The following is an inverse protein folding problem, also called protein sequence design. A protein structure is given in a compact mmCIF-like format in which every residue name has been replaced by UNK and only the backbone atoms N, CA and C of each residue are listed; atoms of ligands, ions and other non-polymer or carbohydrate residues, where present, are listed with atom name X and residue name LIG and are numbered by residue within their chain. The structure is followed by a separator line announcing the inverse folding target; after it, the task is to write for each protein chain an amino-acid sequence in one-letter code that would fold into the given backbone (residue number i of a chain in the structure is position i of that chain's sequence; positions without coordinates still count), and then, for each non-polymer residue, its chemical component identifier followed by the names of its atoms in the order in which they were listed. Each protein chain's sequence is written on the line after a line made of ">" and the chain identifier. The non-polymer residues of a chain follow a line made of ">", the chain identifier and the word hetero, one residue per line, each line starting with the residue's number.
data_IF_460740932024
#
_entry.id   IF_460740932024
#
_cell.length_a   1.000
_cell.length_b   1.000
_cell.length_c   1.000
_cell.angle_alpha   90.00
_cell.angle_beta   90.00
_cell.angle_gamma   90.00
#
_symmetry.space_group_name_H-M   'P 1'
#
loop_
_entity.id
_entity.type
_entity.pdbx_description
1 polymer ?
#
# COMPACT_ATOMS: atom_id res chain seq x y z
N UNK A 1 14.21 -32.84 -0.39
CA UNK A 1 15.12 -32.36 1.15
C UNK A 1 14.61 -30.81 0.37
N UNK A 2 14.54 -30.19 -0.31
CA UNK A 2 14.34 -28.50 -0.96
C UNK A 2 12.83 -28.44 0.04
N UNK A 3 12.29 -29.40 -0.40
CA UNK A 3 10.62 -29.23 -0.12
C UNK A 3 10.27 -28.73 1.60
N UNK A 4 10.89 -29.64 2.22
CA UNK A 4 10.66 -29.51 4.08
C UNK A 4 11.31 -28.55 4.51
N UNK A 5 12.34 -27.74 3.60
CA UNK A 5 12.62 -26.55 4.74
C UNK A 5 12.23 -25.11 4.17
N UNK A 6 11.56 -25.53 2.74
CA UNK A 6 10.47 -24.27 2.57
C UNK A 6 9.04 -24.34 3.31
N UNK A 7 8.88 -25.77 3.82
CA UNK A 7 7.82 -25.22 4.78
C UNK A 7 8.19 -25.35 5.77
N UNK A 8 9.32 -25.73 6.58
CA UNK A 8 9.71 -25.05 7.63
C UNK A 8 9.55 -23.41 8.13
N UNK A 9 10.10 -22.99 7.22
CA UNK A 9 10.52 -21.67 7.03
C UNK A 9 9.44 -20.62 7.01
N UNK A 10 8.02 -21.34 5.80
CA UNK A 10 6.64 -20.99 6.30
C UNK A 10 5.91 -21.05 7.68
N UNK A 11 6.05 -22.41 8.25
CA UNK A 11 5.97 -22.51 9.77
C UNK A 11 6.86 -21.15 10.89
N UNK A 12 7.24 -20.71 10.64
CA UNK A 12 8.53 -20.21 11.46
C UNK A 12 8.44 -18.58 11.00
N UNK A 13 7.61 -18.36 9.70
CA UNK A 13 6.97 -16.57 9.30
C UNK A 13 5.42 -17.01 9.59
N UNK A 14 4.47 -17.98 9.88
CA UNK A 14 3.18 -18.06 10.46
C UNK A 14 3.32 -18.22 12.35
N UNK A 15 4.43 -18.52 12.92
CA UNK A 15 4.51 -18.11 14.55
C UNK A 15 5.05 -16.57 14.36
N UNK A 16 6.12 -16.27 13.61
CA UNK A 16 6.17 -14.54 13.64
C UNK A 16 5.61 -13.71 13.38
N UNK A 17 4.69 -14.10 12.72
CA UNK A 17 3.24 -13.20 12.53
C UNK A 17 2.81 -12.91 14.10
N UNK A 18 2.88 -12.02 14.56
CA UNK A 18 2.63 -11.15 15.86
C UNK A 18 1.17 -11.35 16.07
N UNK A 19 1.13 -12.63 16.58
CA UNK A 19 0.01 -13.06 17.75
C UNK A 19 -0.20 -11.56 19.24
N UNK A 20 -1.16 -10.92 18.69
CA UNK A 20 -0.87 -9.88 19.72
C UNK A 20 -0.34 -8.70 19.77
N UNK A 21 -0.19 -8.00 18.57
CA UNK A 21 0.71 -6.34 18.56
C UNK A 21 -0.08 -5.55 19.98
N UNK A 22 -1.09 -5.81 19.88
CA UNK A 22 -1.63 -5.01 21.25
C UNK A 22 -1.69 -5.68 22.73
N UNK A 23 -1.30 -7.22 22.74
CA UNK A 23 -0.69 -7.43 23.99
C UNK A 23 0.65 -7.08 24.91
N UNK A 24 1.31 -6.69 24.08
CA UNK A 24 2.89 -6.28 23.64
C UNK A 24 3.20 -4.91 24.05
N UNK A 25 2.18 -4.48 23.81
CA UNK A 25 2.21 -2.68 23.94
C UNK A 25 1.48 -2.45 25.54
N UNK A 26 0.60 -3.27 25.66
CA UNK A 26 -0.18 -3.31 27.13
C UNK A 26 0.81 -3.27 28.31
N UNK A 27 1.46 -4.29 27.92
CA UNK A 27 2.53 -4.76 28.98
C UNK A 27 3.92 -3.36 29.12
N UNK A 28 4.27 -2.84 27.84
CA UNK A 28 5.11 -2.01 28.13
C UNK A 28 4.57 -0.58 28.61
N UNK A 29 3.07 -0.45 28.54
CA UNK A 29 2.64 0.61 29.35
C UNK A 29 2.45 0.87 30.60
N UNK A 30 1.88 -0.44 31.42
CA UNK A 30 1.62 -0.92 32.37
C UNK A 30 3.53 -0.89 33.40
N UNK A 31 3.97 -0.91 33.07
CA UNK A 31 5.50 -1.06 33.80
C UNK A 31 6.02 0.52 34.04
N UNK A 32 5.56 1.64 33.29
CA UNK A 32 6.74 3.03 33.82
C UNK A 32 5.26 3.68 34.80
N UNK A 33 4.59 3.17 35.60
CA UNK A 33 3.75 4.05 36.63
C UNK A 33 5.06 3.82 37.34
N UNK A 34 5.42 4.93 38.13
CA UNK A 34 6.09 5.43 39.43
C UNK A 34 5.00 5.40 40.47
N UNK A 35 5.53 4.35 41.57
CA UNK A 35 4.54 4.33 43.07
C UNK A 35 4.99 5.10 43.80
N UNK A 36 5.18 6.31 44.34
CA UNK A 36 5.66 7.06 45.21
C UNK A 36 5.01 8.58 45.34
N UNK A 37 3.92 8.69 46.05
CA UNK A 37 3.71 10.16 46.46
C UNK A 37 4.75 11.06 47.14
N UNK A 38 5.40 12.18 46.20
CA UNK A 38 6.36 13.02 46.58
C UNK A 38 5.66 14.22 46.00
N UNK A 39 5.67 15.53 46.81
CA UNK A 39 4.77 16.47 46.11
C UNK A 39 5.98 17.28 44.88
N UNK A 40 5.99 17.14 43.54
CA UNK A 40 7.13 17.44 42.49
C UNK A 40 6.79 18.83 42.65
N UNK A 41 7.63 20.04 42.59
CA UNK A 41 8.29 21.06 42.73
C UNK A 41 7.50 21.66 41.24
N UNK A 42 6.84 23.02 40.65
CA UNK A 42 6.69 23.48 39.50
C UNK A 42 7.89 23.17 38.27
N UNK A 43 9.24 23.35 38.77
CA UNK A 43 10.20 23.13 38.08
C UNK A 43 9.99 21.57 37.51
N UNK A 44 9.99 20.66 38.28
CA UNK A 44 10.04 19.00 37.91
C UNK A 44 8.55 18.90 36.68
N UNK A 45 7.47 19.61 37.03
CA UNK A 45 6.25 19.30 36.86
C UNK A 45 6.14 20.05 35.04
N UNK A 46 7.40 20.99 34.90
CA UNK A 46 7.54 21.86 33.32
C UNK A 46 8.48 21.03 32.99
N UNK A 47 9.44 20.27 32.81
CA UNK A 47 10.26 19.41 32.47
C UNK A 47 9.68 18.21 32.14
N UNK A 48 8.79 17.66 33.04
CA UNK A 48 7.85 16.52 32.74
C UNK A 48 6.90 16.40 31.33
N UNK A 49 6.61 18.19 31.93
CA UNK A 49 5.48 18.04 30.17
C UNK A 49 6.26 18.63 29.43
N UNK A 50 7.45 19.09 29.55
CA UNK A 50 8.28 19.30 27.97
C UNK A 50 8.78 17.48 27.67
N UNK A 51 9.33 17.28 28.39
CA UNK A 51 9.98 15.88 27.96
C UNK A 51 8.28 14.60 27.72
N UNK A 52 7.13 14.64 27.87
CA UNK A 52 6.07 14.42 27.99
C UNK A 52 5.73 14.38 26.35
N UNK A 53 5.47 15.52 25.74
CA UNK A 53 5.44 16.61 24.86
C UNK A 53 6.40 15.92 23.47
N UNK A 54 7.79 15.91 23.94
CA UNK A 54 8.64 15.56 22.94
C UNK A 54 8.69 13.77 22.43
N UNK A 55 8.85 13.16 23.67
CA UNK A 55 8.10 11.60 23.83
C UNK A 55 6.88 11.57 22.68
N UNK A 56 5.57 12.27 22.48
CA UNK A 56 4.56 12.26 21.92
C UNK A 56 4.70 12.65 20.74
N UNK A 57 5.52 14.06 20.06
CA UNK A 57 5.39 14.23 18.83
C UNK A 57 6.80 13.29 18.10
N UNK A 58 7.50 12.43 18.49
CA UNK A 58 8.35 11.84 18.22
C UNK A 58 7.52 10.37 18.01
N UNK A 59 6.57 9.88 18.98
CA UNK A 59 5.92 8.79 18.31
C UNK A 59 4.66 9.02 17.19
N UNK A 60 4.17 10.28 17.40
CA UNK A 60 3.02 10.84 16.35
C UNK A 60 3.98 11.24 14.70
N UNK A 61 5.14 11.37 15.12
CA UNK A 61 5.67 11.45 13.29
C UNK A 61 6.02 10.13 12.71
N UNK A 62 6.86 9.47 13.97
CA UNK A 62 7.01 7.93 13.29
C UNK A 62 5.70 7.04 12.60
N UNK A 63 4.34 7.70 13.01
CA UNK A 63 3.48 7.28 12.56
C UNK A 63 2.75 7.67 11.25
N UNK A 64 3.31 8.96 10.86
CA UNK A 64 3.24 9.59 9.78
C UNK A 64 4.09 8.76 8.53
N UNK A 65 3.66 9.04 7.49
CA UNK A 65 3.75 8.42 5.91
C UNK A 65 3.28 9.08 4.53
N UNK A 66 4.35 9.83 3.93
CA UNK A 66 3.84 10.28 3.08
C UNK A 66 3.76 9.49 1.65
N UNK A 67 2.93 9.27 1.12
CA UNK A 67 2.36 7.95 -0.05
C UNK A 67 2.65 8.84 -1.11
N UNK A 68 3.66 8.61 -2.03
CA UNK A 68 2.83 9.52 -3.63
C UNK A 68 2.23 8.04 -4.54
N UNK A 69 0.91 8.21 -5.04
CA UNK A 69 0.42 7.57 -6.18
C UNK A 69 0.79 7.73 -7.55
N UNK A 70 1.37 7.11 -8.53
CA UNK A 70 1.62 7.29 -9.81
C UNK A 70 1.75 6.67 -10.59
N UNK A 71 1.02 7.02 -12.35
CA UNK A 71 0.24 5.78 -13.08
C UNK A 71 0.84 6.43 -14.26
N UNK A 72 0.59 5.47 -15.04
CA UNK A 72 0.06 6.10 -16.39
C UNK A 72 -1.21 6.95 -17.00
N UNK A 73 -1.30 7.30 -17.66
CA UNK A 73 -2.80 8.23 -18.02
C UNK A 73 -3.99 6.85 -18.33
N UNK A 74 -5.32 6.98 -17.66
CA UNK A 74 -6.11 6.17 -17.81
C UNK A 74 -5.82 4.60 -16.86
N UNK A 75 -4.96 4.42 -16.09
CA UNK A 75 -4.89 3.33 -15.21
C UNK A 75 -5.37 3.21 -13.67
N UNK A 76 -6.19 4.71 -14.09
CA UNK A 76 -7.44 4.71 -13.01
C UNK A 76 -6.78 5.11 -11.56
N UNK A 77 -5.67 6.15 -11.54
CA UNK A 77 -4.85 6.98 -10.42
C UNK A 77 -5.85 7.43 -9.58
N UNK A 78 -7.06 8.66 -10.04
CA UNK A 78 -7.68 9.37 -9.22
C UNK A 78 -8.99 8.30 -8.71
N UNK A 79 -9.41 7.67 -9.66
CA UNK A 79 -10.14 6.60 -8.91
C UNK A 79 -9.39 5.82 -7.84
N UNK A 80 -8.48 5.49 -7.87
CA UNK A 80 -7.73 4.52 -6.49
C UNK A 80 -7.50 5.31 -5.49
N UNK A 81 -7.17 6.88 -5.46
CA UNK A 81 -7.53 7.94 -4.82
C UNK A 81 -8.77 8.19 -3.82
N UNK A 82 -9.41 8.22 -4.87
CA UNK A 82 -11.10 8.29 -4.32
C UNK A 82 -11.48 7.09 -3.62
N UNK A 83 -11.24 6.11 -3.55
CA UNK A 83 -11.40 4.66 -2.73
C UNK A 83 -10.95 4.65 -1.65
N UNK A 84 -9.35 5.30 -1.53
CA UNK A 84 -8.94 5.17 -0.33
C UNK A 84 -9.22 5.93 0.77
N UNK A 85 -9.76 7.56 0.11
CA UNK A 85 -10.25 8.57 0.78
C UNK A 85 -11.77 7.89 1.14
N UNK A 86 -12.71 7.47 0.36
CA UNK A 86 -13.73 6.97 0.64
C UNK A 86 -13.95 5.89 1.80
N UNK A 87 -12.91 4.79 2.25
CA UNK A 87 -12.68 3.86 2.63
C UNK A 87 -12.31 3.98 4.22
N UNK A 88 -11.16 5.18 4.05
CA UNK A 88 -10.59 5.91 5.15
C UNK A 88 -11.80 7.04 5.83
N UNK A 89 -12.88 6.71 5.50
CA UNK A 89 -13.73 8.10 6.49
C UNK A 89 -13.94 9.66 5.79
N UNK A 90 -12.58 9.72 4.99
CA UNK A 90 -12.25 11.06 4.60
C UNK A 90 -13.31 11.85 3.56
N UNK A 91 -14.06 11.04 2.94
CA UNK A 91 -14.91 11.63 2.04
C UNK A 91 -16.26 10.76 2.26
N UNK A 92 -17.56 10.76 1.92
CA UNK A 92 -18.55 10.44 2.61
C UNK A 92 -19.22 9.53 1.06
N UNK A 93 -18.86 9.93 -0.18
CA UNK A 93 -19.43 9.30 -1.33
C UNK A 93 -17.72 9.28 -2.21
N UNK A 94 -18.16 8.47 -2.97
CA UNK A 94 -16.98 8.30 -4.14
C UNK A 94 -17.73 9.07 -5.60
N UNK A 95 -16.79 9.96 -5.64
CA UNK A 95 -17.50 10.78 -7.06
C UNK A 95 -16.48 10.67 -8.26
N UNK A 96 -17.17 10.28 -9.39
CA UNK A 96 -16.83 10.43 -10.96
C UNK A 96 -15.27 11.02 -11.60
N UNK A 97 -14.53 10.52 -11.77
CA UNK A 97 -13.39 11.66 -12.28
C UNK A 97 -13.53 12.15 -13.14
N UNK A 98 -14.48 11.48 -14.26
CA UNK A 98 -15.56 12.76 -15.79
C UNK A 98 -16.54 13.66 -15.05
N UNK A 99 -16.74 13.84 -13.77
CA UNK A 99 -17.58 14.92 -13.43
C UNK A 99 -19.07 14.55 -14.11
N UNK A 100 -19.46 13.36 -14.13
CA UNK A 100 -20.61 12.47 -14.82
C UNK A 100 -21.66 12.69 -13.49
N UNK A 101 -21.17 13.01 -12.41
CA UNK A 101 -21.97 13.13 -11.15
C UNK A 101 -22.32 14.78 -11.07
N UNK A 102 -21.84 15.64 -11.65
CA UNK A 102 -21.86 17.54 -11.71
C UNK A 102 -20.85 17.66 -10.59
N UNK A 103 -20.18 16.38 -9.84
CA UNK A 103 -19.04 17.22 -8.89
C UNK A 103 -17.87 17.03 -9.16
N UNK A 104 -17.59 15.45 -9.88
CA UNK A 104 -15.79 15.63 -9.85
C UNK A 104 -14.87 14.71 -8.75
N UNK A 105 -14.03 14.04 -8.80
CA UNK A 105 -13.01 13.76 -8.15
C UNK A 105 -12.64 14.92 -7.08
N UNK A 106 -12.59 14.88 -5.44
CA UNK A 106 -12.09 15.53 -4.93
C UNK A 106 -10.76 16.33 -4.96
N UNK A 107 -9.88 15.22 -5.41
CA UNK A 107 -8.13 15.60 -5.82
C UNK A 107 -8.09 16.51 -7.13
N UNK A 108 -9.43 16.47 -8.05
CA UNK A 108 -9.35 17.32 -8.53
C UNK A 108 -9.41 18.59 -8.70
N UNK A 109 -8.76 19.61 -8.46
CA UNK A 109 -9.48 21.07 -8.20
C UNK A 109 -9.44 22.11 -9.08
N UNK A 110 -8.72 21.87 -10.48
CA UNK A 110 -8.62 22.27 -11.78
C UNK A 110 -9.95 21.98 -12.48
N UNK A 111 -10.52 23.15 -12.99
CA UNK A 111 -11.85 22.70 -13.87
C UNK A 111 -11.35 22.06 -15.09
N UNK A 112 -10.30 22.39 -15.31
CA UNK A 112 -9.47 21.53 -16.80
C UNK A 112 -9.23 19.97 -16.47
N UNK A 113 -8.95 19.82 -14.70
CA UNK A 113 -8.13 18.39 -14.53
C UNK A 113 -9.84 17.67 -14.72
N UNK A 114 -11.00 18.02 -14.21
CA UNK A 114 -12.13 17.64 -14.08
C UNK A 114 -12.66 17.72 -15.57
N UNK A 115 -12.69 18.36 -16.66
CA UNK A 115 -13.16 18.04 -18.20
C UNK A 115 -11.91 17.25 -18.66
N UNK A 116 -10.78 17.53 -18.77
CA UNK A 116 -9.65 16.11 -19.35
C UNK A 116 -10.13 14.60 -18.99
N UNK A 117 -10.10 14.55 -17.19
CA UNK A 117 -10.23 13.50 -16.53
C UNK A 117 -8.60 12.91 -16.23
N UNK A 118 -7.79 14.15 -16.30
CA UNK A 118 -6.56 14.41 -15.85
C UNK A 118 -5.53 15.33 -14.61
N UNK A 119 -4.39 14.85 -13.94
CA UNK A 119 -4.16 15.53 -12.97
C UNK A 119 -2.76 16.15 -13.51
N UNK A 120 -2.66 17.69 -13.44
CA UNK A 120 -2.02 18.57 -14.24
C UNK A 120 -1.08 18.76 -13.14
N UNK A 121 -1.57 19.41 -11.73
CA UNK A 121 -1.04 19.69 -10.67
C UNK A 121 -1.21 18.79 -9.58
N UNK A 122 0.34 18.62 -8.47
CA UNK A 122 0.09 17.93 -7.69
C UNK A 122 -0.34 18.15 -6.36
N UNK A 123 -1.46 17.70 -6.03
CA UNK A 123 -2.33 17.56 -5.07
C UNK A 123 -2.07 16.42 -3.60
N UNK A 124 -2.11 17.17 -2.68
CA UNK A 124 -1.69 16.59 -1.32
C UNK A 124 -3.15 16.39 -0.71
N UNK A 125 -3.17 15.60 0.06
CA UNK A 125 -4.67 15.03 0.98
C UNK A 125 -3.89 14.30 1.92
N UNK A 126 -4.42 14.12 3.05
CA UNK A 126 -4.27 13.32 4.30
C UNK A 126 -5.75 12.06 4.52
N UNK A 127 -5.11 11.30 5.41
CA UNK A 127 -6.14 10.38 5.49
C UNK A 127 -5.45 9.66 6.74
N UNK A 128 -6.55 9.30 7.81
CA UNK A 128 -5.87 8.07 8.91
C UNK A 128 -6.81 6.72 8.54
N UNK A 129 -5.36 5.47 9.09
CA UNK A 129 -5.96 4.36 8.93
C UNK A 129 -5.39 3.71 9.67
N UNK A 130 -5.72 2.74 10.45
CA UNK A 130 -5.84 2.65 12.43
C UNK A 130 -4.89 3.77 13.01
N UNK A 131 -3.79 3.39 13.23
CA UNK A 131 -2.29 4.22 13.85
C UNK A 131 -2.14 5.54 13.48
N UNK A 132 -1.77 5.00 12.19
CA UNK A 132 -0.93 6.10 10.94
C UNK A 132 -1.79 6.93 10.36
N UNK A 133 -1.25 7.96 10.29
CA UNK A 133 -1.58 9.25 9.66
C UNK A 133 -1.25 8.89 8.37
N UNK A 134 -1.39 9.16 7.01
CA UNK A 134 -1.11 8.76 5.57
C UNK A 134 -1.23 10.15 5.05
N UNK A 135 0.00 11.09 4.49
CA UNK A 135 -0.69 11.90 3.30
C UNK A 135 -0.15 11.47 2.13
N UNK A 136 -1.44 11.35 0.99
CA UNK A 136 -1.64 11.20 0.03
C UNK A 136 -1.04 12.24 -0.96
N UNK A 137 -0.22 11.69 -1.64
CA UNK A 137 0.36 12.81 -2.97
C UNK A 137 -0.01 12.42 -4.27
N UNK A 138 -0.72 12.86 -4.37
CA UNK A 138 -1.22 12.82 -6.01
C UNK A 138 0.08 13.39 -7.01
N UNK A 139 0.34 12.49 -7.93
CA UNK A 139 0.80 12.89 -9.09
C UNK A 139 1.26 13.09 -10.38
N UNK A 140 0.94 14.15 -11.37
CA UNK A 140 0.68 14.05 -12.48
C UNK A 140 1.49 12.75 -13.14
N UNK A 141 0.67 12.20 -13.85
CA UNK A 141 1.22 11.14 -14.99
C UNK A 141 1.26 11.37 -16.43
N UNK A 142 1.22 12.96 -16.41
CA UNK A 142 1.98 13.15 -17.79
C UNK A 142 3.52 13.72 -18.02
N UNK A 143 3.99 13.10 -19.38
CA UNK A 143 5.48 13.92 -19.18
C UNK A 143 5.82 15.58 -19.33
N UNK A 144 4.41 15.86 -19.99
CA UNK A 144 5.17 17.28 -19.32
C UNK A 144 5.21 18.04 -18.11
N UNK A 145 4.47 17.31 -17.36
CA UNK A 145 4.91 17.94 -15.81
C UNK A 145 5.95 17.22 -15.14
N UNK A 146 7.13 16.74 -15.23
CA UNK A 146 8.34 16.43 -14.52
C UNK A 146 9.05 16.91 -13.73
N UNK A 147 8.94 17.88 -13.70
CA UNK A 147 9.06 19.17 -12.45
C UNK A 147 8.18 18.88 -11.36
N UNK A 148 6.80 18.86 -11.26
CA UNK A 148 5.93 18.66 -10.24
C UNK A 148 6.16 17.32 -9.60
N UNK A 149 6.56 16.23 -10.69
CA UNK A 149 6.88 14.69 -10.22
C UNK A 149 8.06 14.84 -9.51
N UNK A 150 8.74 15.49 -9.79
CA UNK A 150 10.22 15.27 -9.08
C UNK A 150 10.36 16.30 -7.88
N UNK A 151 9.83 16.77 -7.76
CA UNK A 151 9.68 18.09 -6.54
C UNK A 151 8.57 17.08 -5.44
N UNK A 152 7.54 16.20 -6.17
CA UNK A 152 6.65 15.24 -5.11
C UNK A 152 7.64 14.16 -4.05
N UNK A 153 8.73 13.38 -5.19
CA UNK A 153 9.41 12.37 -4.74
C UNK A 153 10.74 12.51 -4.09
N UNK A 154 10.60 13.97 -3.88
CA UNK A 154 11.25 14.25 -2.45
C UNK A 154 10.83 14.23 -1.24
N UNK A 155 10.25 14.19 -1.18
CA UNK A 155 9.52 13.63 0.30
C UNK A 155 8.52 12.77 0.60
N UNK A 156 8.80 11.84 -0.49
CA UNK A 156 7.88 10.33 -0.19
C UNK A 156 9.17 9.90 0.86
N UNK A 157 7.71 8.38 1.59
CA UNK A 157 8.53 8.07 2.15
C UNK A 157 8.53 6.70 0.98
N UNK A 158 7.50 6.38 0.17
CA UNK A 158 7.12 5.20 -0.58
C UNK A 158 6.02 6.07 -1.65
N UNK A 159 5.85 5.09 -2.76
CA UNK A 159 5.11 4.93 -3.54
C UNK A 159 4.22 3.96 -4.28
N UNK A 160 2.53 3.94 -4.81
CA UNK A 160 1.83 3.14 -5.28
C UNK A 160 2.37 3.13 -6.76
N UNK A 161 2.65 2.52 -7.55
CA UNK A 161 3.07 2.76 -8.87
C UNK A 161 1.35 1.87 -9.49
N UNK A 162 0.86 2.31 -9.90
CA UNK A 162 -0.65 1.71 -10.57
C UNK A 162 -0.42 1.20 -12.02
N UNK A 163 -0.76 -0.11 -12.45
CA UNK A 163 -0.46 -0.40 -13.09
C UNK A 163 -1.75 -1.12 -13.85
N UNK A 164 -2.28 -0.98 -15.10
CA UNK A 164 -3.38 -1.37 -15.94
C UNK A 164 -3.41 -2.93 -16.28
N UNK A 165 -4.42 -4.13 -15.80
CA UNK A 165 -4.18 -5.02 -15.73
C UNK A 165 -4.32 -5.68 -17.50
N UNK A 166 -5.08 -4.70 -17.94
CA UNK A 166 -5.13 -5.15 -19.77
C UNK A 166 -3.79 -4.22 -20.06
N UNK A 167 -3.47 -3.12 -19.89
CA UNK A 167 -2.32 -2.42 -21.04
C UNK A 167 -1.26 -2.18 -20.15
N UNK A 168 -1.04 -3.00 -19.25
CA UNK A 168 0.14 -3.18 -18.68
C UNK A 168 1.36 -2.57 -18.64
N UNK A 169 2.67 -2.72 -18.76
CA UNK A 169 3.86 -1.92 -17.94
C UNK A 169 3.73 -0.35 -19.44
N UNK A 170 3.28 0.58 -19.59
CA UNK A 170 3.88 1.39 -20.89
C UNK A 170 4.49 2.51 -20.51
N UNK A 171 5.12 3.46 -21.68
CA UNK A 171 6.28 4.14 -22.07
C UNK A 171 6.16 4.82 -20.75
N UNK A 172 4.83 5.35 -20.31
CA UNK A 172 5.04 6.55 -18.90
C UNK A 172 5.73 6.02 -17.35
N UNK A 173 4.98 4.32 -17.92
CA UNK A 173 5.23 4.04 -15.91
C UNK A 173 6.81 3.59 -16.10
N UNK A 174 7.59 3.41 -17.30
CA UNK A 174 8.93 3.34 -17.33
C UNK A 174 9.56 4.70 -16.94
N UNK A 175 8.74 5.78 -17.44
CA UNK A 175 9.86 7.09 -16.91
C UNK A 175 9.63 7.12 -15.75
N UNK A 176 8.49 6.98 -14.91
CA UNK A 176 7.59 7.26 -13.83
C UNK A 176 9.10 6.39 -12.79
N UNK A 177 8.90 5.19 -12.94
CA UNK A 177 10.07 4.16 -12.33
C UNK A 177 11.39 4.84 -12.79
N UNK A 178 12.37 5.21 -13.56
CA UNK A 178 13.25 5.98 -13.47
C UNK A 178 13.40 7.07 -12.16
N UNK A 179 12.69 7.81 -12.45
CA UNK A 179 12.63 8.79 -11.66
C UNK A 179 12.11 8.62 -10.15
N UNK A 180 11.67 7.41 -9.73
CA UNK A 180 11.65 6.85 -8.08
C UNK A 180 12.69 6.30 -7.97
N UNK A 181 13.27 5.51 -9.03
CA UNK A 181 15.16 4.88 -8.61
C UNK A 181 16.06 6.22 -8.75
N UNK A 182 15.74 7.05 -9.22
CA UNK A 182 16.89 8.07 -9.02
C UNK A 182 16.70 8.47 -7.71
N UNK A 183 15.29 8.84 -6.91
CA UNK A 183 15.81 9.41 -5.55
C UNK A 183 15.21 8.87 -4.30
N UNK A 184 15.61 7.35 -4.85
CA UNK A 184 15.72 5.73 -3.92
C UNK A 184 14.50 5.84 -2.91
N UNK A 185 12.79 6.07 -4.29
CA UNK A 185 11.78 6.01 -3.70
C UNK A 185 11.09 4.63 -3.42
N UNK A 186 10.79 3.77 -2.64
CA UNK A 186 10.35 2.77 -2.37
C UNK A 186 9.16 2.36 -3.01
N UNK A 187 8.52 1.19 -3.81
CA UNK A 187 7.54 0.86 -4.52
C UNK A 187 6.49 -0.12 -4.48
N UNK A 188 5.46 0.03 -4.47
CA UNK A 188 4.51 -1.51 -4.57
C UNK A 188 4.22 -0.94 -6.17
N UNK A 189 3.40 -2.07 -7.08
CA UNK A 189 2.90 -2.32 -7.93
C UNK A 189 1.24 -2.64 -7.81
N UNK A 190 0.50 -1.60 -8.32
CA UNK A 190 -1.16 -2.32 -7.67
C UNK A 190 -1.57 -2.16 -9.22
N UNK A 191 -2.17 -3.22 -9.48
CA UNK A 191 -2.32 -3.68 -10.49
C UNK A 191 -4.17 -3.78 -10.85
N UNK A 192 -4.32 -2.88 -11.71
CA UNK A 192 -5.52 -2.52 -11.26
C UNK A 192 -6.44 -2.59 -12.23
N UNK A 193 -7.95 -2.65 -12.49
CA UNK A 193 -8.94 -3.01 -13.59
C UNK A 193 -9.04 -4.46 -13.26
N UNK A 194 -8.71 -5.18 -12.48
CA UNK A 194 -8.79 -6.53 -12.93
C UNK A 194 -10.36 -7.41 -13.58
N UNK A 195 -11.56 -6.38 -13.33
CA UNK A 195 -12.57 -6.33 -13.87
C UNK A 195 -12.74 -6.53 -15.15
N UNK A 196 -12.19 -5.54 -15.76
CA UNK A 196 -11.69 -5.82 -17.11
C UNK A 196 -12.11 -6.54 -18.52
N UNK A 197 -12.50 -6.44 -19.21
CA UNK A 197 -12.41 -7.93 -20.29
C UNK A 197 -10.82 -7.92 -20.87
N UNK A 198 -10.30 -9.29 -21.00
CA UNK A 198 -8.69 -9.09 -21.26
C UNK A 198 -7.93 -8.88 -19.94
N UNK A 199 -8.11 -8.79 -18.73
CA UNK A 199 -7.45 -8.70 -17.35
C UNK A 199 -6.45 -9.73 -17.90
N UNK A 200 -4.88 -9.24 -17.26
CA UNK A 200 -4.10 -10.54 -17.16
C UNK A 200 -2.70 -10.11 -16.24
N UNK A 201 -3.39 -9.65 -14.67
CA UNK A 201 -2.06 -9.58 -13.93
C UNK A 201 -0.42 -10.21 -13.74
N UNK A 202 -0.65 -11.64 -14.37
CA UNK A 202 0.31 -12.48 -14.40
C UNK A 202 1.34 -12.08 -15.83
N UNK A 203 0.59 -11.26 -16.90
CA UNK A 203 1.09 -10.47 -17.95
C UNK A 203 1.74 -9.73 -17.37
N UNK A 204 1.05 -8.72 -16.60
CA UNK A 204 1.60 -7.19 -15.88
C UNK A 204 3.15 -7.50 -14.94
N UNK A 205 2.69 -8.32 -14.52
CA UNK A 205 4.21 -9.10 -13.48
C UNK A 205 5.17 -9.41 -14.26
N UNK A 206 5.08 -10.19 -15.21
CA UNK A 206 6.14 -10.78 -16.21
C UNK A 206 6.42 -9.00 -16.97
N UNK A 207 5.84 -8.63 -17.58
CA UNK A 207 6.52 -7.17 -18.07
C UNK A 207 6.84 -5.68 -16.80
N UNK A 208 6.71 -5.49 -15.33
CA UNK A 208 7.05 -5.21 -14.55
C UNK A 208 8.85 -5.88 -14.41
N UNK A 209 8.97 -7.39 -14.40
CA UNK A 209 10.34 -8.12 -14.00
C UNK A 209 10.84 -7.67 -15.62
N UNK A 210 10.52 -7.94 -16.70
CA UNK A 210 11.19 -7.35 -17.93
C UNK A 210 11.57 -5.40 -18.21
N UNK A 211 10.16 -5.07 -18.34
CA UNK A 211 10.64 -3.93 -19.17
C UNK A 211 11.35 -2.76 -17.63
N UNK A 212 10.92 -3.48 -16.43
CA UNK A 212 11.15 -2.24 -15.36
C UNK A 212 12.57 -3.21 -14.89
N UNK A 213 12.92 -3.84 -15.17
CA UNK A 213 13.87 -4.81 -14.78
C UNK A 213 13.84 -4.74 -13.08
N UNK A 214 13.04 -5.24 -12.15
CA UNK A 214 12.38 -5.49 -11.05
C UNK A 214 12.43 -6.84 -10.45
N UNK A 215 13.14 -7.26 -9.36
CA UNK A 215 12.62 -8.75 -8.38
C UNK A 215 11.51 -8.01 -8.31
N UNK A 216 10.02 -8.69 -8.96
CA UNK A 216 9.34 -8.46 -8.03
C UNK A 216 8.50 -9.87 -8.09
N UNK A 217 7.53 -9.94 -6.97
CA UNK A 217 6.45 -10.78 -6.41
C UNK A 217 4.99 -10.41 -6.32
N UNK A 218 4.15 -11.61 -6.22
CA UNK A 218 3.23 -11.14 -6.36
C UNK A 218 2.88 -11.26 -4.80
N UNK A 219 1.88 -10.46 -4.07
CA UNK A 219 1.98 -10.28 -2.25
C UNK A 219 0.40 -10.91 -2.71
N UNK A 220 -0.48 -10.69 -3.47
CA UNK A 220 -2.17 -11.22 -3.93
C UNK A 220 -2.02 -11.50 -5.03
N UNK A 221 -2.85 -12.84 -5.13
CA UNK A 221 -3.79 -13.10 -6.33
C UNK A 221 -5.33 -13.22 -6.22
N UNK A 222 -5.32 -12.75 -7.61
CA UNK A 222 -7.05 -12.20 -7.81
C UNK A 222 -8.03 -13.96 -7.65
N UNK A 223 -9.21 -13.52 -6.79
CA UNK A 223 -10.23 -14.60 -6.97
C UNK A 223 -10.95 -14.11 -8.24
N UNK A 224 -10.71 -15.15 -9.25
CA UNK A 224 -11.45 -14.34 -10.50
C UNK A 224 -10.82 -13.63 -11.21
N UNK A 225 -11.17 -13.24 -12.71
CA UNK A 225 -10.73 -12.00 -13.19
C UNK A 225 -12.03 -11.47 -14.15
N UNK A 226 -11.47 -10.67 -14.41
CA UNK A 226 -13.18 -10.10 -15.45
C UNK A 226 -14.62 -9.36 -14.40
N UNK A 227 -16.00 -10.16 -15.10
CA UNK A 227 -16.88 -10.15 -14.97
C UNK A 227 -16.96 -11.17 -13.41
N UNK A 228 -16.27 -12.06 -13.36
CA UNK A 228 -15.74 -13.12 -12.31
C UNK A 228 -15.03 -12.62 -11.35
N UNK A 229 -14.55 -11.42 -10.84
CA UNK A 229 -13.47 -10.69 -9.88
C UNK A 229 -14.37 -10.36 -8.72
N UNK A 230 -14.16 -11.48 -7.65
CA UNK A 230 -14.45 -11.78 -6.58
C UNK A 230 -13.94 -11.04 -5.18
N UNK A 231 -12.08 -10.83 -5.10
CA UNK A 231 -11.66 -10.64 -4.17
C UNK A 231 -10.51 -11.03 -4.67
N UNK A 232 -9.39 -11.62 -3.63
CA UNK A 232 -8.20 -11.45 -3.50
C UNK A 232 -7.67 -12.55 -2.41
N UNK A 233 -6.74 -13.26 -2.80
CA UNK A 233 -5.75 -14.48 -1.82
C UNK A 233 -4.93 -13.74 -1.23
N UNK A 234 -4.74 -13.23 -0.01
CA UNK A 234 -3.27 -12.58 0.82
C UNK A 234 -2.44 -13.91 0.72
N UNK A 235 -1.44 -13.50 0.38
CA UNK A 235 -0.12 -14.85 0.23
C UNK A 235 0.83 -14.29 1.52
N UNK A 236 0.65 -13.31 2.25
CA UNK A 236 1.76 -13.42 3.41
C UNK A 236 0.82 -13.83 4.79
N UNK A 237 -0.73 -13.75 4.38
CA UNK A 237 -1.77 -14.62 5.56
C UNK A 237 -2.23 -15.75 4.89
N UNK A 238 -1.95 -16.23 4.26
CA UNK A 238 -2.50 -17.49 3.39
C UNK A 238 -4.17 -17.62 3.90
N UNK A 239 -4.53 -16.48 3.30
CA UNK A 239 -6.01 -16.36 3.22
C UNK A 239 -6.99 -15.93 2.68
N UNK A 240 -8.07 -16.10 2.19
CA UNK A 240 -9.02 -15.24 1.06
C UNK A 240 -9.93 -14.14 1.86
N UNK A 241 -9.61 -13.08 1.08
CA UNK A 241 -10.63 -12.01 0.93
C UNK A 241 -11.35 -11.68 0.36
N UNK A 242 -12.84 -11.87 0.47
CA UNK A 242 -13.85 -11.51 -0.68
C UNK A 242 -14.58 -9.87 -0.60
N UNK A 243 -15.38 -9.54 -1.15
CA UNK A 243 -15.42 -8.21 -1.37
C UNK A 243 -16.62 -8.19 -1.81
N UNK A 244 -17.76 -7.99 -0.62
CA UNK A 244 -19.14 -7.84 -0.63
C UNK A 244 -19.91 -6.61 -0.37
N UNK A 245 -21.58 -6.35 -0.50
CA UNK A 245 -22.31 -5.12 -0.25
C UNK A 245 -21.57 -4.04 -1.53
N UNK A 246 -22.37 -2.78 -0.85
CA UNK A 246 -22.33 -1.55 -1.90
C UNK A 246 -21.39 -0.72 -1.94
N UNK A 247 -20.05 -1.15 -3.34
CA UNK A 247 -18.81 -0.60 -3.45
C UNK A 247 -17.58 -1.50 -2.65
N UNK A 248 -18.12 -2.84 -2.16
CA UNK A 248 -17.30 -3.86 -2.16
C UNK A 248 -16.81 -3.13 -0.49
N UNK A 249 -17.75 -2.73 0.63
CA UNK A 249 -17.00 -2.15 1.60
C UNK A 249 -17.32 -3.40 2.82
N UNK A 250 -17.87 -4.55 2.81
CA UNK A 250 -18.08 -5.73 3.35
C UNK A 250 -16.49 -6.62 2.74
N UNK A 251 -16.05 -6.35 3.76
CA UNK A 251 -14.70 -7.98 3.87
C UNK A 251 -14.95 -8.74 4.58
N UNK A 252 -15.26 -10.45 3.66
CA UNK A 252 -15.07 -11.48 4.12
C UNK A 252 -13.61 -12.76 4.09
N UNK A 253 -13.41 -12.54 5.13
CA UNK A 253 -11.98 -13.34 5.58
C UNK A 253 -12.34 -14.86 5.49
N UNK A 254 -11.50 -15.37 4.76
CA UNK A 254 -12.14 -17.02 4.91
C UNK A 254 -10.85 -17.88 4.36
N UNK A 255 -10.92 -19.50 3.74
CA UNK A 255 -9.97 -19.85 3.86
C UNK A 255 -9.52 -20.26 2.10
N UNK A 256 -8.31 -20.46 1.47
CA UNK A 256 -8.26 -20.07 -0.06
C UNK A 256 -9.21 -20.85 -1.00
N UNK A 257 -9.80 -20.70 -2.06
CA UNK A 257 -10.14 -21.56 -2.72
C UNK A 257 -9.32 -23.00 -2.79
N UNK A 258 -9.95 -23.96 -2.99
CA UNK A 258 -9.21 -25.34 -3.72
C UNK A 258 -8.57 -25.17 -4.75
N UNK A 259 -9.39 -24.43 -5.86
CA UNK A 259 -8.74 -24.37 -6.93
C UNK A 259 -7.40 -23.16 -6.99
N UNK A 260 -7.24 -22.65 -6.02
CA UNK A 260 -6.50 -21.39 -5.94
C UNK A 260 -5.05 -22.31 -5.15
N UNK A 261 -5.28 -23.10 -4.41
CA UNK A 261 -4.68 -23.35 -2.99
C UNK A 261 -2.93 -23.50 -3.93
N UNK A 262 -3.03 -24.34 -4.96
CA UNK A 262 -1.59 -24.83 -5.65
C UNK A 262 -1.17 -23.76 -5.79
N UNK A 263 -1.89 -22.78 -6.63
CA UNK A 263 -1.33 -21.14 -7.31
C UNK A 263 -0.72 -20.55 -6.23
N UNK A 264 -1.33 -20.22 -5.02
CA UNK A 264 -1.17 -19.85 -3.97
C UNK A 264 0.23 -20.14 -3.27
N UNK A 265 0.54 -21.07 -3.26
CA UNK A 265 1.56 -22.28 -2.38
C UNK A 265 2.67 -21.42 -3.41
N UNK A 266 2.81 -21.82 -4.76
CA UNK A 266 4.01 -21.30 -5.93
C UNK A 266 4.17 -19.93 -5.85
N UNK A 267 2.94 -19.38 -5.69
CA UNK A 267 3.00 -17.67 -5.66
C UNK A 267 3.74 -17.33 -4.39
N UNK A 268 3.54 -17.96 -2.84
CA UNK A 268 4.16 -17.65 -1.86
C UNK A 268 5.61 -18.14 -2.03
N UNK A 269 5.74 -18.97 -2.78
CA UNK A 269 7.22 -19.74 -2.37
C UNK A 269 7.86 -18.43 -3.07
N UNK A 270 7.97 -17.94 -4.24
CA UNK A 270 8.40 -16.84 -4.92
C UNK A 270 8.53 -15.57 -4.93
N UNK A 271 7.54 -15.06 -3.68
CA UNK A 271 7.60 -14.01 -2.88
C UNK A 271 8.20 -14.36 -1.75
N UNK A 272 8.51 -15.39 -1.04
CA UNK A 272 9.89 -15.35 -0.16
C UNK A 272 10.89 -15.37 -0.34
N UNK A 273 11.40 -16.14 -1.92
CA UNK A 273 12.79 -15.93 -2.55
C UNK A 273 12.57 -14.49 -2.37
N UNK A 274 11.96 -14.03 -3.39
CA UNK A 274 12.21 -12.58 -3.53
C UNK A 274 12.18 -11.66 -2.79
N UNK A 275 11.61 -11.92 -0.78
CA UNK A 275 12.07 -10.94 0.01
C UNK A 275 13.62 -11.71 1.10
N UNK A 276 13.44 -12.65 0.55
CA UNK A 276 14.87 -13.52 1.14
C UNK A 276 16.30 -12.86 0.37
N UNK A 277 16.16 -12.26 -0.93
CA UNK A 277 17.35 -11.21 -1.16
C UNK A 277 17.65 -10.20 -0.88
N UNK A 278 17.01 -9.29 -0.18
CA UNK A 278 17.25 -8.20 0.23
C UNK A 278 17.25 -8.24 2.06
N UNK A 279 16.77 -9.06 2.62
CA UNK A 279 15.89 -9.17 3.97
C UNK A 279 17.14 -10.78 4.61
N UNK A 280 18.35 -9.98 5.57
CA UNK A 280 18.66 -10.86 5.72
C UNK A 280 18.59 -12.38 6.78
N UNK A 281 17.77 -11.85 7.72
CA UNK A 281 16.84 -12.45 9.07
C UNK A 281 15.72 -13.65 7.70
N UNK A 282 15.32 -13.01 7.46
CA UNK A 282 14.85 -13.97 6.21
C UNK A 282 15.52 -14.59 5.28
N UNK A 283 16.47 -14.27 4.79
CA UNK A 283 17.51 -14.98 3.93
C UNK A 283 17.88 -16.18 4.61
N UNK A 284 18.35 -16.26 6.22
CA UNK A 284 19.06 -17.25 6.74
C UNK A 284 17.94 -17.93 7.52
N UNK A 285 16.81 -17.75 7.35
CA UNK A 285 15.57 -18.84 7.84
C UNK A 285 15.10 -19.59 6.68
N UNK A 286 15.63 -19.09 5.25
CA UNK A 286 14.90 -19.57 4.25
C UNK A 286 16.57 -20.86 3.64
N UNK A 287 17.63 -20.29 3.92
CA UNK A 287 18.65 -21.24 3.96
C UNK A 287 19.13 -22.18 4.96
N UNK A 288 18.24 -22.22 6.37
CA UNK A 288 18.20 -23.22 6.87
C UNK A 288 17.66 -24.63 6.80
#
# INVERSE_FOLDING_TARGET
>A
MRSKRALDALRALRRAAPRDVDARWRAMTLATAPRGGGAMTQRERASDAMGRRTYASESAEALRRNIGISAHIDSGKTTLTERILFYTGRINAIHEVRGKDGVGAKMDSMELEREKGITIQSAATYCRWKESDINIIDTPGHVDFTIEVERALRVLDGAVLVLCSVGGVQSQSITVDRQMRRYNVPRLCFVNKCDRAGANPWKVLAQVRDKLKLNAAAVQIPIGLEDEHEGVVDLVRMQSVVFSGENGQTLTVGEIPANLKELADEKRKVLIECVSEVDEELGDLFLM
#
